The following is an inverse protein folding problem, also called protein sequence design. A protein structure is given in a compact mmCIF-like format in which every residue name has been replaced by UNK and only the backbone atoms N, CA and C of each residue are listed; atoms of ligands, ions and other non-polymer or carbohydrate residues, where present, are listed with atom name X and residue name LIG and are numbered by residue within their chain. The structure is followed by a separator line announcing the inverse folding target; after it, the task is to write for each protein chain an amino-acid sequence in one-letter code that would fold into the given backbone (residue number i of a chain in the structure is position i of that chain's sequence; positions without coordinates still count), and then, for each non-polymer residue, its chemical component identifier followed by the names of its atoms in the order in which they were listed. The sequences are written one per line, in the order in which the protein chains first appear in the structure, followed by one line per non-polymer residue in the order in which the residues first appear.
data_IF_913693105029
#
_entry.id   IF_913693105029
#
_cell.length_a   1.000
_cell.length_b   1.000
_cell.length_c   1.000
_cell.angle_alpha   90.00
_cell.angle_beta   90.00
_cell.angle_gamma   90.00
#
_symmetry.space_group_name_H-M   'P 1'
#
loop_
_entity.id
_entity.type
_entity.pdbx_description
1 polymer ?
#
# COMPACT_ATOMS: atom_id res chain seq x y z
N UNK A 1 3.27 -7.88 -24.41
CA UNK A 1 2.71 -7.92 -23.15
C UNK A 1 2.57 -6.63 -22.53
N UNK A 2 1.45 -6.05 -22.18
CA UNK A 2 1.09 -4.82 -20.73
C UNK A 2 1.96 -5.71 -19.43
N UNK A 3 2.81 -4.92 -18.89
CA UNK A 3 3.04 -5.31 -17.60
C UNK A 3 1.66 -5.30 -16.63
N UNK A 4 1.60 -6.12 -16.06
CA UNK A 4 0.51 -6.30 -15.05
C UNK A 4 0.50 -5.27 -14.34
N UNK A 5 1.83 -4.76 -13.57
CA UNK A 5 1.39 -3.31 -13.00
C UNK A 5 1.83 -1.98 -13.53
N UNK A 6 1.87 -2.03 -14.67
CA UNK A 6 1.81 -0.81 -15.39
C UNK A 6 0.16 -0.99 -16.12
N UNK A 7 -0.65 -0.79 -15.66
CA UNK A 7 -1.90 -0.67 -16.14
C UNK A 7 -2.73 0.85 -16.15
N UNK A 8 -2.99 1.75 -16.82
CA UNK A 8 -3.00 2.74 -17.27
C UNK A 8 -4.76 2.70 -18.15
N UNK A 9 -5.50 3.32 -16.70
CA UNK A 9 -6.91 2.91 -16.72
C UNK A 9 -7.33 4.24 -16.15
N UNK A 10 -8.71 4.60 -16.10
CA UNK A 10 -10.03 5.24 -16.10
C UNK A 10 -9.92 5.38 -14.34
N UNK A 11 -9.47 3.62 -13.94
CA UNK A 11 -9.74 3.83 -12.15
C UNK A 11 -8.25 3.47 -12.14
N UNK A 12 -7.27 4.14 -11.38
CA UNK A 12 -5.82 3.47 -11.26
C UNK A 12 -5.64 3.80 -9.94
N UNK A 13 -5.10 2.65 -9.09
CA UNK A 13 -3.88 2.60 -8.29
C UNK A 13 -2.51 2.74 -8.37
N UNK A 14 -2.11 3.72 -7.34
CA UNK A 14 -0.70 4.18 -7.47
C UNK A 14 -0.07 3.33 -6.91
N UNK A 15 1.03 2.63 -6.68
CA UNK A 15 1.72 1.72 -6.03
C UNK A 15 3.47 2.23 -6.15
N UNK A 16 4.12 1.26 -4.53
CA UNK A 16 5.47 2.02 -5.12
C UNK A 16 6.52 1.22 -5.91
N UNK A 17 5.89 -0.14 -5.87
CA UNK A 17 6.63 -0.69 -6.26
C UNK A 17 6.49 -2.15 -7.14
N UNK A 18 7.07 -2.85 -7.28
CA UNK A 18 6.44 -4.59 -8.33
C UNK A 18 6.15 -5.30 -6.65
N UNK A 19 6.46 -5.06 -5.83
CA UNK A 19 6.32 -5.97 -4.80
C UNK A 19 4.63 -5.80 -4.33
N UNK A 20 4.21 -4.19 -3.56
CA UNK A 20 3.46 -3.67 -3.39
C UNK A 20 2.25 -4.04 -4.40
N UNK A 21 2.21 -4.29 -5.68
CA UNK A 21 1.30 -4.35 -6.83
C UNK A 21 0.89 -6.02 -6.52
N UNK A 22 1.89 -6.94 -6.88
CA UNK A 22 1.73 -8.00 -6.17
C UNK A 22 1.12 -8.43 -4.99
N UNK A 23 1.40 -8.33 -4.23
CA UNK A 23 0.46 -8.15 -2.54
C UNK A 23 -0.87 -7.60 -2.61
N UNK A 24 -0.97 -6.04 -3.46
CA UNK A 24 -2.86 -5.87 -4.06
C UNK A 24 -3.51 -7.07 -4.99
N UNK A 25 -2.92 -7.50 -5.85
CA UNK A 25 -2.81 -8.45 -6.16
C UNK A 25 -3.58 -9.63 -5.58
N UNK A 26 -2.64 -10.12 -5.09
CA UNK A 26 -3.46 -11.17 -3.94
C UNK A 26 -4.37 -10.76 -3.14
N UNK A 27 -4.05 -9.66 -2.13
CA UNK A 27 -5.76 -9.55 -1.67
C UNK A 27 -6.62 -9.07 -2.49
N UNK A 28 -6.62 -9.13 -3.64
CA UNK A 28 -7.87 -8.33 -4.47
C UNK A 28 -8.20 -10.03 -4.79
N UNK A 29 -7.12 -11.26 -4.72
CA UNK A 29 -7.72 -12.34 -5.40
C UNK A 29 -8.86 -12.79 -3.94
N UNK A 30 -8.20 -12.77 -2.86
CA UNK A 30 -8.54 -13.57 -2.03
C UNK A 30 -9.94 -13.06 -1.08
N UNK A 31 -10.50 -11.59 -1.57
CA UNK A 31 -11.55 -10.85 -1.56
C UNK A 31 -12.44 -10.52 -2.09
N UNK A 32 -12.05 -11.63 -3.31
CA UNK A 32 -12.87 -11.37 -4.17
C UNK A 32 -13.59 -9.63 -4.72
N UNK A 33 -12.57 -8.85 -4.86
CA UNK A 33 -12.31 -7.34 -4.94
C UNK A 33 -12.73 -7.28 -6.29
N UNK A 34 -13.89 -6.90 -7.18
CA UNK A 34 -14.00 -6.72 -8.33
C UNK A 34 -12.70 -5.74 -9.24
N UNK A 35 -12.58 -6.35 -10.59
CA UNK A 35 -11.39 -5.80 -11.92
C UNK A 35 -11.77 -4.68 -12.20
N UNK A 36 -12.29 -3.39 -11.44
CA UNK A 36 -12.34 -2.35 -11.92
C UNK A 36 -11.74 -1.54 -12.22
N UNK A 37 -10.02 -0.96 -11.46
CA UNK A 37 -9.30 -0.55 -11.46
C UNK A 37 -8.12 -1.54 -12.09
N UNK A 38 -6.87 -0.58 -12.86
CA UNK A 38 -5.26 -1.04 -12.80
C UNK A 38 -4.51 -0.84 -12.12
N UNK A 39 -3.24 -0.96 -12.15
CA UNK A 39 -2.22 -0.70 -10.89
C UNK A 39 -1.21 -0.23 -11.65
N UNK A 40 -0.78 0.43 -11.43
CA UNK A 40 0.58 1.17 -11.85
C UNK A 40 2.18 1.46 -10.35
N UNK A 41 2.75 0.82 -10.78
CA UNK A 41 3.91 0.61 -10.56
C UNK A 41 4.94 2.02 -10.46
N UNK A 42 4.94 2.89 -9.17
CA UNK A 42 6.24 4.39 -9.64
C UNK A 42 7.43 4.09 -9.12
N UNK A 43 8.20 2.80 -8.76
CA UNK A 43 9.33 2.79 -8.65
C UNK A 43 9.54 3.43 -7.36
N UNK A 44 8.95 4.31 -6.89
CA UNK A 44 9.34 5.28 -5.34
C UNK A 44 7.88 5.86 -4.87
N UNK A 45 8.02 5.83 -3.42
CA UNK A 45 7.05 7.38 -3.14
C UNK A 45 7.16 8.30 -3.94
N UNK A 46 7.88 9.19 -4.30
CA UNK A 46 8.35 10.15 -5.02
C UNK A 46 7.57 10.09 -6.21
N UNK A 47 8.13 9.02 -7.40
CA UNK A 47 7.30 8.25 -8.11
C UNK A 47 5.83 8.77 -8.14
N UNK A 48 5.18 8.18 -7.07
CA UNK A 48 3.88 7.97 -7.12
C UNK A 48 3.18 9.00 -6.65
N UNK A 49 3.83 9.98 -5.94
CA UNK A 49 3.39 11.72 -5.95
C UNK A 49 3.90 12.75 -7.12
N UNK A 50 4.43 12.40 -7.95
CA UNK A 50 4.49 12.77 -9.62
C UNK A 50 3.75 12.70 -10.25
N UNK A 51 3.58 10.95 -10.02
CA UNK A 51 2.39 10.45 -11.28
C UNK A 51 1.20 11.15 -10.38
N UNK A 52 0.99 10.97 -9.71
CA UNK A 52 -0.39 11.98 -9.15
C UNK A 52 -1.00 12.94 -9.59
N UNK A 53 0.36 13.82 -9.65
CA UNK A 53 -0.02 15.38 -9.46
C UNK A 53 -0.51 15.02 -11.29
N UNK A 54 0.41 14.39 -12.22
CA UNK A 54 0.46 14.38 -13.69
C UNK A 54 -0.36 13.78 -14.40
N UNK A 55 -1.16 12.84 -13.62
CA UNK A 55 -2.68 12.39 -13.98
C UNK A 55 -4.26 13.11 -13.41
N UNK A 56 -3.67 13.79 -12.19
CA UNK A 56 -4.90 15.31 -11.84
C UNK A 56 -4.77 15.91 -12.81
N UNK A 57 -3.83 17.06 -13.49
CA UNK A 57 -3.81 17.89 -14.43
C UNK A 57 -3.30 17.53 -15.91
N UNK A 58 -3.66 15.98 -16.35
CA UNK A 58 -3.51 15.98 -17.59
C UNK A 58 -5.15 16.46 -18.24
N UNK A 59 -5.26 16.42 -19.60
CA UNK A 59 -6.59 16.51 -20.45
C UNK A 59 -7.55 14.96 -19.75
N UNK A 60 -8.82 15.09 -19.79
CA UNK A 60 -9.35 14.12 -19.71
C UNK A 60 -8.58 12.84 -18.45
N UNK A 61 -8.54 13.40 -16.87
CA UNK A 61 -7.85 12.80 -15.99
C UNK A 61 -8.73 11.32 -15.87
N UNK A 62 -7.88 10.70 -15.48
CA UNK A 62 -8.85 8.90 -14.80
C UNK A 62 -9.73 9.84 -13.73
N UNK A 63 -11.13 9.12 -14.02
CA UNK A 63 -12.29 9.02 -12.82
C UNK A 63 -12.21 8.87 -11.71
N UNK A 64 -11.09 8.26 -11.08
CA UNK A 64 -10.58 7.71 -9.98
C UNK A 64 -9.08 7.36 -9.83
N UNK A 65 -8.16 7.93 -8.61
CA UNK A 65 -6.85 7.61 -8.53
C UNK A 65 -6.69 7.80 -6.88
N UNK A 66 -6.62 6.20 -7.13
CA UNK A 66 -5.89 5.55 -5.40
C UNK A 66 -4.75 5.83 -5.40
N UNK A 67 -4.42 5.80 -4.47
CA UNK A 67 -2.59 6.02 -4.10
C UNK A 67 -2.07 4.77 -2.39
N UNK A 68 -1.35 4.13 -2.71
CA UNK A 68 -1.13 3.63 -1.34
C UNK A 68 0.64 3.95 -1.04
N UNK A 69 1.04 4.17 -0.36
CA UNK A 69 2.35 4.34 0.35
C UNK A 69 3.01 4.28 1.62
N UNK A 70 4.26 3.56 1.41
CA UNK A 70 5.01 3.82 2.80
C UNK A 70 4.97 4.78 3.56
N UNK A 71 5.22 5.04 4.50
CA UNK A 71 4.49 6.06 6.31
C UNK A 71 5.76 5.81 7.16
N UNK A 72 7.32 5.01 6.63
CA UNK A 72 8.70 4.99 7.28
C UNK A 72 9.27 6.48 7.53
N UNK A 73 8.81 7.31 6.54
CA UNK A 73 9.62 8.49 6.09
C UNK A 73 8.95 9.58 5.90
N UNK A 74 9.16 10.52 6.52
CA UNK A 74 9.98 10.55 7.86
C UNK A 74 8.81 10.32 9.02
N UNK A 75 7.65 9.86 8.50
CA UNK A 75 6.75 9.34 9.86
C UNK A 75 5.17 9.55 9.01
N UNK A 76 4.01 8.88 9.66
CA UNK A 76 2.93 9.34 9.19
C UNK A 76 2.38 10.78 8.88
N UNK A 77 2.41 10.99 9.82
CA UNK A 77 2.12 12.55 10.30
C UNK A 77 3.22 13.28 8.78
N UNK A 78 3.69 13.26 8.81
CA UNK A 78 4.83 14.42 7.67
C UNK A 78 4.55 13.29 5.99
N UNK A 79 4.46 12.06 5.98
CA UNK A 79 3.95 12.07 4.87
C UNK A 79 2.84 12.13 4.58
N UNK A 80 1.58 12.59 5.41
CA UNK A 80 0.20 13.04 5.46
C UNK A 80 0.13 14.24 4.90
N UNK A 81 1.57 14.86 5.98
CA UNK A 81 1.61 16.35 5.57
C UNK A 81 2.43 16.96 4.13
N UNK A 82 3.21 16.04 3.34
CA UNK A 82 3.70 15.62 2.53
C UNK A 82 2.26 15.79 1.18
N UNK A 83 1.68 15.13 1.41
CA UNK A 83 0.61 14.74 0.65
C UNK A 83 -0.28 15.95 0.35
N UNK A 84 -0.85 16.33 1.38
CA UNK A 84 -1.56 17.58 1.57
C UNK A 84 -0.96 18.80 0.99
N UNK A 85 0.30 18.73 1.53
CA UNK A 85 1.26 20.47 0.55
C UNK A 85 1.13 20.21 -0.68
N UNK A 86 1.61 18.89 -0.95
CA UNK A 86 1.35 18.31 -3.19
C UNK A 86 0.26 19.34 -3.50
N UNK A 87 -0.99 18.49 -2.73
CA UNK A 87 -2.35 18.73 -3.35
C UNK A 87 -2.83 20.41 -3.21
N UNK A 88 -1.99 21.04 -2.37
CA UNK A 88 -2.18 22.17 -1.96
C UNK A 88 -1.85 23.32 -3.06
N UNK A 89 -0.35 22.86 -3.27
CA UNK A 89 1.08 23.30 -3.85
C UNK A 89 0.54 23.49 -5.31
N UNK A 90 -0.45 22.82 -5.80
CA UNK A 90 -1.07 22.46 -7.17
C UNK A 90 -1.75 22.88 -7.64
N UNK A 91 -2.95 23.64 -6.78
CA UNK A 91 -3.61 24.55 -6.56
C UNK A 91 -4.92 24.13 -7.07
N UNK A 92 -5.06 22.39 -6.29
CA UNK A 92 -6.25 21.45 -6.45
C UNK A 92 -6.99 21.58 -5.61
N UNK A 93 -8.51 21.86 -5.83
CA UNK A 93 -9.65 22.05 -5.12
C UNK A 93 -9.45 20.91 -3.89
N UNK A 94 -8.71 19.70 -3.73
CA UNK A 94 -9.17 18.94 -2.50
C UNK A 94 -9.08 19.48 -1.00
N UNK A 95 -10.18 18.94 -0.32
CA UNK A 95 -9.60 19.24 1.34
C UNK A 95 -9.22 18.33 1.89
N UNK A 96 -8.30 17.67 2.58
CA UNK A 96 -7.96 16.56 3.35
C UNK A 96 -8.01 16.98 4.58
N UNK A 97 -8.98 16.29 5.29
CA UNK A 97 -8.65 15.94 6.74
C UNK A 97 -7.08 16.07 7.62
N UNK A 98 -7.33 16.72 8.62
CA UNK A 98 -5.81 16.67 9.61
C UNK A 98 -4.89 15.77 9.64
N UNK A 99 -5.74 14.15 9.95
CA UNK A 99 -5.11 13.03 9.61
C UNK A 99 -5.46 12.11 8.79
N UNK A 100 -5.43 10.91 8.36
CA UNK A 100 -5.24 10.12 7.73
C UNK A 100 -6.73 9.08 8.42
N UNK A 101 -7.32 9.05 7.47
CA UNK A 101 -8.87 8.00 7.90
C UNK A 101 -8.12 6.39 8.38
N UNK A 102 -8.48 5.82 9.59
CA UNK A 102 -8.40 4.36 9.44
C UNK A 102 -8.45 3.33 8.83
N UNK A 103 -9.81 3.30 8.17
CA UNK A 103 -10.80 3.23 6.65
C UNK A 103 -9.70 3.13 5.47
N UNK A 104 -9.00 4.19 5.60
CA UNK A 104 -8.61 4.17 3.90
C UNK A 104 -9.14 5.74 3.88
N UNK A 105 -8.63 6.96 3.74
CA UNK A 105 -9.34 8.46 2.93
C UNK A 105 -9.41 8.21 1.74
N UNK A 106 -11.02 8.59 1.34
CA UNK A 106 -11.31 8.76 0.20
C UNK A 106 -11.84 10.60 0.51
N UNK A 107 -11.41 11.59 -1.00
CA UNK A 107 -11.94 12.52 -1.16
C UNK A 107 -12.54 12.53 -2.25
N UNK A 108 -13.80 13.33 -2.93
CA UNK A 108 -14.55 13.40 -4.06
C UNK A 108 -13.48 14.84 -4.71
N UNK A 109 -13.23 14.93 -5.58
CA UNK A 109 -13.06 16.31 -6.69
C UNK A 109 -14.25 16.75 -6.85
N UNK A 110 -13.62 18.46 -6.99
CA UNK A 110 -14.70 19.19 -7.90
C UNK A 110 -15.18 18.32 -9.28
N UNK A 111 -16.03 19.15 -10.21
CA UNK A 111 -16.95 18.64 -11.40
C UNK A 111 -15.21 18.66 -12.15
N UNK A 112 -14.80 17.57 -12.86
CA UNK A 112 -13.77 17.29 -13.54
C UNK A 112 -12.69 16.98 -13.09
N UNK A 113 -12.76 16.95 -11.89
CA UNK A 113 -11.25 16.28 -11.06
C UNK A 113 -11.79 14.84 -10.47
N UNK A 114 -10.81 13.76 -10.34
CA UNK A 114 -10.68 12.27 -9.95
C UNK A 114 -11.30 12.49 -8.65
N UNK A 115 -11.91 11.49 -8.35
CA UNK A 115 -11.89 11.20 -7.30
C UNK A 115 -10.56 10.80 -6.85
N UNK A 116 -10.48 10.79 -5.02
CA UNK A 116 -8.57 10.62 -4.55
C UNK A 116 -9.29 9.35 -3.45
N UNK A 117 -8.35 8.79 -3.54
CA UNK A 117 -8.37 7.68 -2.21
C UNK A 117 -6.77 7.69 -1.75
N UNK A 118 -6.70 7.41 -0.34
CA UNK A 118 -4.94 7.60 0.13
C UNK A 118 -4.97 5.98 1.31
N UNK A 119 -4.06 5.44 0.81
CA UNK A 119 -3.54 4.08 1.79
C UNK A 119 -2.67 4.71 2.54
N UNK A 120 -2.22 4.40 3.44
CA UNK A 120 -0.94 4.96 4.42
C UNK A 120 -0.40 3.25 4.90
N UNK A 121 0.84 2.76 4.45
CA UNK A 121 1.25 1.94 5.18
C UNK A 121 1.39 2.14 6.32
N UNK A 122 1.55 1.13 7.41
CA UNK A 122 0.68 -0.32 7.56
C UNK A 122 -0.55 -0.04 6.99
N UNK A 123 -1.49 0.69 8.43
CA UNK A 123 -2.97 0.89 8.69
C UNK A 123 -3.33 1.63 9.04
N UNK A 124 -2.55 2.85 8.16
CA UNK A 124 -3.26 4.60 8.34
C UNK A 124 -3.05 4.88 9.61
N UNK A 125 -2.50 4.49 10.37
CA UNK A 125 -2.36 4.96 11.83
C UNK A 125 -1.03 5.08 12.36
N UNK A 126 -0.34 4.23 11.97
CA UNK A 126 1.08 3.85 12.17
C UNK A 126 2.08 4.01 11.21
N UNK A 127 3.67 4.58 11.51
CA UNK A 127 4.66 4.88 10.72
C UNK A 127 5.38 3.39 10.22
N UNK A 128 5.19 2.85 8.69
CA UNK A 128 5.53 1.56 8.43
C UNK A 128 5.61 1.58 7.00
N UNK A 129 5.88 0.16 6.70
CA UNK A 129 6.26 0.01 5.00
C UNK A 129 5.58 -1.12 4.97
N UNK A 130 5.38 -1.62 3.80
CA UNK A 130 4.46 -2.79 2.98
C UNK A 130 4.93 -3.85 4.07
N UNK A 131 6.03 -4.44 3.93
CA UNK A 131 6.81 -5.71 5.10
C UNK A 131 5.75 -5.69 6.96
N UNK A 132 6.02 -4.25 7.15
CA UNK A 132 5.09 -4.07 8.72
C UNK A 132 3.31 -4.58 8.34
N UNK A 133 2.72 -4.07 7.00
CA UNK A 133 1.56 -4.24 6.84
C UNK A 133 1.50 -6.18 6.80
N UNK A 134 2.71 -6.67 6.00
CA UNK A 134 2.89 -7.77 5.62
C UNK A 134 2.59 -9.16 7.17
N UNK A 135 3.74 -8.46 7.99
CA UNK A 135 3.94 -8.74 9.30
C UNK A 135 1.93 -8.24 10.07
N UNK A 136 1.51 -8.17 9.86
CA UNK A 136 -0.18 -8.07 10.42
C UNK A 136 -0.94 -9.29 9.83
N UNK A 137 -0.36 -9.91 8.85
CA UNK A 137 -1.05 -10.71 8.19
C UNK A 137 -0.48 -12.37 8.81
N UNK A 138 0.50 -11.89 9.09
CA UNK A 138 1.13 -13.47 9.64
C UNK A 138 0.89 -14.03 11.19
N UNK A 139 0.97 -15.02 11.58
CA UNK A 139 0.66 -15.84 12.25
C UNK A 139 1.65 -15.38 13.63
N UNK A 140 0.88 -14.53 14.85
CA UNK A 140 1.51 -13.98 15.49
C UNK A 140 2.63 -14.61 16.89
N UNK A 141 2.24 -15.85 16.71
CA UNK A 141 3.46 -16.68 17.84
C UNK A 141 4.59 -17.02 17.24
N UNK A 142 4.54 -17.14 15.35
CA UNK A 142 5.79 -17.71 14.59
C UNK A 142 6.73 -16.06 14.44
N UNK A 143 5.77 -15.24 14.33
CA UNK A 143 6.34 -14.06 13.63
C UNK A 143 6.93 -13.53 15.03
N UNK A 144 6.25 -13.61 15.84
CA UNK A 144 6.94 -13.10 17.32
C UNK A 144 7.80 -13.77 17.50
N UNK A 145 8.60 -14.99 17.38
CA UNK A 145 9.80 -16.06 17.28
C UNK A 145 10.83 -15.56 16.18
N UNK A 146 10.22 -15.20 15.17
CA UNK A 146 11.45 -15.00 13.65
C UNK A 146 11.76 -13.61 14.20
N UNK A 147 10.93 -12.57 15.14
CA UNK A 147 11.54 -10.96 15.49
C UNK A 147 12.53 -11.48 16.14
N UNK A 148 12.18 -11.74 17.33
CA UNK A 148 13.37 -12.17 18.20
C UNK A 148 14.69 -13.35 17.78
N UNK A 149 14.48 -14.11 16.81
CA UNK A 149 15.79 -14.23 15.89
C UNK A 149 16.38 -13.66 15.40
N UNK A 150 15.93 -12.41 14.63
CA UNK A 150 17.02 -11.48 13.65
C UNK A 150 16.74 -10.46 14.97
N UNK A 151 16.22 -9.86 16.12
CA UNK A 151 17.05 -9.04 17.46
C UNK A 151 18.74 -10.21 18.05
N UNK A 152 18.61 -11.44 18.02
CA UNK A 152 19.54 -12.39 18.71
C UNK A 152 20.32 -11.74 17.84
N UNK A 153 19.89 -12.19 16.06
CA UNK A 153 21.44 -12.20 15.57
C UNK A 153 21.76 -10.72 15.19
N UNK A 154 21.33 -9.76 14.87
CA UNK A 154 21.32 -8.20 14.99
C UNK A 154 22.32 -8.19 16.78
N UNK A 155 22.01 -8.04 17.57
CA UNK A 155 22.71 -8.22 18.99
C UNK A 155 24.21 -8.99 18.86
N UNK A 156 24.20 -9.72 18.20
CA UNK A 156 25.48 -10.94 18.17
C UNK A 156 26.28 -10.20 17.05
N UNK A 157 26.11 -8.87 16.50
CA UNK A 157 26.63 -8.55 15.07
C UNK A 157 27.08 -9.60 13.94
N UNK A 158 26.24 -10.21 13.67
CA UNK A 158 26.00 -11.47 12.16
C UNK A 158 25.07 -10.86 11.21
N UNK A 159 24.46 -9.89 11.36
CA UNK A 159 23.88 -9.43 10.61
C UNK A 159 24.54 -8.89 9.78
N UNK A 160 24.17 -8.29 8.14
CA UNK A 160 24.90 -6.95 7.31
C UNK A 160 23.21 -6.14 7.12
N UNK A 161 22.51 -6.12 6.99
CA UNK A 161 21.08 -5.25 6.68
C UNK A 161 21.23 -4.53 7.80
N UNK A 162 20.84 -3.05 7.19
CA UNK A 162 21.01 -1.80 7.42
C UNK A 162 19.47 -1.84 8.22
N UNK A 163 19.66 -0.70 9.48
CA UNK A 163 18.92 -0.91 10.43
C UNK A 163 17.02 -0.75 9.99
N UNK A 164 17.33 0.37 8.86
CA UNK A 164 15.49 1.00 8.02
C UNK A 164 15.40 -0.53 7.26
N UNK A 165 15.82 -1.82 7.18
CA UNK A 165 15.29 -2.58 6.83
C UNK A 165 14.92 -4.34 7.94
N UNK A 166 15.28 -3.88 9.07
CA UNK A 166 14.39 -4.84 9.81
C UNK A 166 13.09 -5.13 10.29
N UNK A 167 12.09 -4.61 9.54
CA UNK A 167 10.61 -5.02 8.97
C UNK A 167 11.21 -6.02 7.97
N UNK A 168 11.90 -5.53 6.77
CA UNK A 168 11.99 -7.18 5.45
C UNK A 168 12.31 -8.03 6.11
N UNK A 169 13.80 -8.15 6.99
CA UNK A 169 14.48 -9.39 7.68
C UNK A 169 13.51 -9.38 8.51
N UNK A 170 12.81 -9.20 9.43
CA UNK A 170 11.50 -10.36 10.19
C UNK A 170 10.79 -10.84 9.18
N UNK A 171 10.16 -10.42 8.32
CA UNK A 171 9.38 -10.84 7.25
C UNK A 171 9.64 -12.30 6.63
N UNK A 172 10.98 -11.51 6.13
CA UNK A 172 11.50 -13.03 5.36
C UNK A 172 12.16 -14.12 6.09
N UNK A 173 12.29 -13.95 7.92
CA UNK A 173 12.92 -15.11 8.39
C UNK A 173 11.85 -15.67 8.45
N UNK A 174 10.17 -15.05 8.51
CA UNK A 174 9.28 -15.85 8.82
C UNK A 174 9.13 -16.40 7.65
N UNK A 175 9.08 -16.03 6.65
CA UNK A 175 8.15 -17.03 5.10
C UNK A 175 9.44 -17.87 5.21
N UNK A 176 10.94 -17.76 5.86
CA UNK A 176 11.64 -19.14 5.43
C UNK A 176 11.38 -20.45 6.28
N UNK A 177 10.14 -20.13 7.02
CA UNK A 177 9.50 -21.18 7.88
C UNK A 177 8.34 -22.26 6.94
N UNK A 178 7.66 -21.72 6.11
CA UNK A 178 6.46 -22.29 5.58
C UNK A 178 6.97 -23.09 4.28
N UNK A 179 5.88 -23.88 4.12
CA UNK A 179 5.89 -24.73 2.85
C UNK A 179 6.44 -24.04 1.57
N UNK A 180 7.69 -24.25 0.72
CA UNK A 180 7.74 -23.71 -0.29
C UNK A 180 8.77 -22.53 0.65
N UNK A 181 9.41 -22.83 1.45
CA UNK A 181 10.63 -21.34 2.04
C UNK A 181 10.97 -20.21 1.07
N UNK A 182 11.04 -18.68 1.45
CA UNK A 182 11.46 -17.78 0.71
C UNK A 182 10.43 -17.36 -0.18
N UNK A 183 8.96 -17.14 -0.27
CA UNK A 183 8.68 -16.95 -1.03
C UNK A 183 8.40 -15.30 -1.28
N UNK A 184 8.29 -14.33 -2.39
CA UNK A 184 7.89 -13.55 -2.36
C UNK A 184 6.35 -13.05 -1.92
N UNK A 185 6.40 -11.77 -1.06
CA UNK A 185 5.14 -11.55 -0.38
C UNK A 185 3.80 -11.56 -0.82
N UNK A 186 3.62 -11.48 -2.16
CA UNK A 186 2.23 -11.67 -2.47
C UNK A 186 1.94 -13.20 -2.75
N UNK A 187 3.02 -13.90 -3.10
CA UNK A 187 2.41 -15.17 -3.26
C UNK A 187 2.48 -15.92 -2.01
N UNK A 188 2.99 -15.54 -0.85
CA UNK A 188 2.91 -15.88 0.64
C UNK A 188 1.14 -16.14 1.24
N UNK A 189 0.64 -14.48 0.14
CA UNK A 189 -0.83 -14.75 0.90
C UNK A 189 -1.29 -15.81 0.11
N UNK A 190 -1.31 -15.62 -1.30
CA UNK A 190 -2.15 -16.96 -1.82
C UNK A 190 -2.01 -18.79 -1.84
N UNK A 191 -0.47 -18.68 -0.81
CA UNK A 191 -0.20 -19.92 0.04
C UNK A 191 -0.58 -19.95 1.67
N UNK A 192 -1.38 -18.75 1.89
CA UNK A 192 -2.12 -19.13 3.09
C UNK A 192 -0.62 -18.80 3.92
N UNK A 193 0.31 -18.07 4.08
CA UNK A 193 1.58 -18.23 4.74
C UNK A 193 1.58 -16.92 5.54
N UNK A 194 1.07 -16.03 4.99
CA UNK A 194 0.65 -14.65 4.99
C UNK A 194 -1.37 -14.65 5.42
N UNK A 195 -2.14 -14.65 6.53
CA UNK A 195 -3.70 -14.66 6.58
C UNK A 195 -4.36 -13.98 5.95
N UNK A 196 -4.95 -13.95 4.82
CA UNK A 196 -5.34 -12.58 4.11
C UNK A 196 -6.69 -12.12 4.96
N UNK A 197 -7.36 -13.03 5.85
CA UNK A 197 -8.30 -12.46 6.56
C UNK A 197 -8.16 -11.82 7.86
N UNK A 198 -7.16 -10.89 8.23
CA UNK A 198 -6.76 -10.06 9.41
C UNK A 198 -7.72 -8.71 9.40
N UNK A 199 -8.01 -7.91 10.04
CA UNK A 199 -8.72 -6.59 10.28
C UNK A 199 -8.22 -5.69 9.00
N UNK A 200 -6.84 -5.73 9.07
CA UNK A 200 -5.89 -4.91 8.28
C UNK A 200 -6.35 -5.17 6.79
N UNK A 201 -6.27 -6.31 6.64
CA UNK A 201 -6.21 -6.69 5.08
C UNK A 201 -7.98 -6.56 4.72
N UNK A 202 -8.75 -6.58 5.09
CA UNK A 202 -10.20 -6.53 5.41
C UNK A 202 -10.45 -5.36 5.40
N UNK A 203 -9.97 -4.22 5.82
CA UNK A 203 -10.43 -3.24 5.67
C UNK A 203 -9.75 -2.08 4.64
N UNK A 204 -8.25 -2.64 4.40
CA UNK A 204 -7.69 -2.41 3.02
C UNK A 204 -8.58 -2.94 1.81
N UNK A 205 -9.01 -4.09 1.75
CA UNK A 205 -9.64 -4.31 0.53
C UNK A 205 -11.22 -3.96 0.43
N UNK A 206 -11.28 -3.63 1.35
CA UNK A 206 -13.05 -2.60 1.65
C UNK A 206 -12.48 -1.13 1.29
N UNK A 207 -11.72 -0.79 1.61
CA UNK A 207 -11.33 0.50 1.21
C UNK A 207 -10.98 0.56 -0.87
N UNK A 208 -10.32 -0.22 -1.03
CA UNK A 208 -9.82 -0.25 -2.87
C UNK A 208 -11.33 -0.42 -3.39
N UNK A 209 -12.71 -1.22 -2.69
CA UNK A 209 -13.77 -1.61 -3.15
C UNK A 209 -14.76 -0.28 -3.08
N UNK A 210 -14.81 0.58 -1.84
CA UNK A 210 -15.72 1.96 -2.05
C UNK A 210 -14.86 2.37 -2.67
N UNK A 211 -13.59 3.07 -3.03
CA UNK A 211 -12.60 3.83 -3.68
C UNK A 211 -13.09 3.68 -5.42
N UNK A 212 -13.48 2.62 -5.31
CA UNK A 212 -13.44 1.84 -7.07
C UNK A 212 -15.01 1.27 -7.63
N UNK A 213 -15.62 1.80 -6.64
CA UNK A 213 -16.88 1.35 -6.41
C UNK A 213 -17.31 2.52 -8.23
N UNK A 214 -18.47 2.26 -8.54
CA UNK A 214 -18.98 2.99 -9.55
C UNK A 214 -19.47 4.15 -8.93
N UNK A 215 -19.27 5.34 -9.41
CA UNK A 215 -20.32 6.39 -9.17
C UNK A 215 -21.13 6.45 -10.34
N UNK A 216 -22.48 6.46 -9.42
CA UNK A 216 -23.68 6.22 -9.83
C UNK A 216 -23.45 8.54 -10.09
N UNK A 217 -24.18 8.76 -11.00
CA UNK A 217 -24.04 9.91 -11.42
C UNK A 217 -25.97 9.92 -11.27
N UNK A 218 -26.37 10.65 -10.07
CA UNK A 218 -27.64 10.85 -10.11
C UNK A 218 -27.74 11.92 -10.85
#
# INVERSE_FOLDING_TARGET
MNDVCEQDSDKVLLVEGQNDCHVVMALCAAHSVPKTFGIYQCGSDVGVLKRLNALIVRPNPPQVIGVMLDADKPSLEGRWDSIKSKLETNNHSYTLSKTPNINGTIVDGAVDEPRLGFWLMPNNQNSGMLEDFCAELAEPRSLLFARECVEQASGRNITTFKKVHRSKAVIHTYLAWHDEPGYPLGKAITSQALRPHTDVAVRFTNWLIHLFAEISCD
#
